data_IF_313195032020
#
_entry.id   IF_313195032020
#
_cell.length_a   1.000
_cell.length_b   1.000
_cell.length_c   1.000
_cell.angle_alpha   90.00
_cell.angle_beta   90.00
_cell.angle_gamma   90.00
#
_symmetry.space_group_name_H-M   'P 1'
#
loop_
_entity.id
_entity.type
_entity.pdbx_description
1 polymer ?
#
# COMPACT_ATOMS: atom_id res chain seq x y z
N UNK A 1 6.93 0.93 16.57
CA UNK A 1 7.77 1.85 15.82
C UNK A 1 6.52 1.96 14.68
N UNK A 2 6.65 3.45 14.47
CA UNK A 2 5.59 3.07 12.85
C UNK A 2 6.47 2.83 11.89
N UNK A 3 5.52 2.45 10.89
CA UNK A 3 6.63 1.19 9.60
C UNK A 3 6.98 2.57 8.87
N UNK A 4 8.04 2.35 7.67
CA UNK A 4 8.83 3.15 6.79
C UNK A 4 8.06 3.49 5.76
N UNK A 5 7.92 4.22 4.79
CA UNK A 5 7.29 4.54 3.41
C UNK A 5 7.90 3.05 2.60
N UNK A 6 9.12 2.97 2.63
CA UNK A 6 9.60 1.68 1.95
C UNK A 6 9.06 0.16 2.49
N UNK A 7 8.91 0.13 4.09
CA UNK A 7 7.94 -1.23 4.41
C UNK A 7 6.55 -1.22 3.69
N UNK A 8 5.90 -0.03 4.06
CA UNK A 8 5.12 0.32 3.19
C UNK A 8 4.55 -0.38 2.19
N UNK A 9 5.27 0.12 1.12
CA UNK A 9 5.35 0.15 -0.31
C UNK A 9 5.88 -1.33 -0.72
N UNK A 10 6.58 -1.83 0.31
CA UNK A 10 7.05 -3.03 -0.41
C UNK A 10 5.39 -4.05 -0.02
N UNK A 11 4.86 -4.02 1.20
CA UNK A 11 4.06 -4.69 1.50
C UNK A 11 2.30 -4.24 0.57
N UNK A 12 1.94 -2.91 0.10
CA UNK A 12 1.75 -2.47 -0.89
C UNK A 12 1.69 -3.39 -2.41
N UNK A 13 2.99 -3.62 -2.81
CA UNK A 13 3.33 -3.89 -4.06
C UNK A 13 2.92 -5.64 -3.79
N UNK A 14 3.16 -6.57 -3.07
CA UNK A 14 3.04 -7.87 -2.35
C UNK A 14 1.43 -8.18 -2.09
N UNK A 15 0.85 -6.99 -1.68
CA UNK A 15 -0.59 -6.96 -1.69
C UNK A 15 -1.66 -7.12 -3.01
N UNK A 16 -1.17 -6.18 -3.60
CA UNK A 16 -1.30 -5.76 -5.18
C UNK A 16 -1.35 -7.11 -5.83
N UNK A 17 0.08 -7.78 -6.06
CA UNK A 17 0.23 -8.69 -6.27
C UNK A 17 -0.36 -9.95 -6.50
N UNK A 18 -0.59 -10.47 -4.77
CA UNK A 18 -1.60 -11.38 -4.64
C UNK A 18 -2.97 -11.14 -5.19
N UNK A 19 -3.64 -10.47 -5.48
CA UNK A 19 -5.08 -9.64 -5.65
C UNK A 19 -5.03 -9.74 -7.58
N UNK A 20 -3.73 -9.41 -8.22
CA UNK A 20 -3.91 -9.80 -9.45
C UNK A 20 -3.03 -11.15 -10.52
N UNK A 21 -3.75 -12.34 -10.11
CA UNK A 21 -2.90 -13.37 -10.78
C UNK A 21 -2.95 -13.67 -12.41
N UNK A 22 -3.81 -12.14 -13.41
CA UNK A 22 -3.69 -12.58 -14.20
C UNK A 22 -2.52 -11.38 -14.93
N UNK A 23 -1.82 -10.62 -13.99
CA UNK A 23 -1.00 -9.82 -14.82
C UNK A 23 0.52 -10.42 -14.57
N UNK A 24 1.49 -10.55 -15.84
CA UNK A 24 2.85 -10.87 -15.52
C UNK A 24 3.74 -9.96 -14.50
N UNK A 25 4.48 -10.65 -13.47
CA UNK A 25 5.24 -10.00 -12.37
C UNK A 25 5.40 -8.32 -13.08
N UNK A 26 6.10 -8.18 -14.48
CA UNK A 26 7.00 -7.03 -14.70
C UNK A 26 5.86 -5.75 -14.90
N UNK A 27 4.66 -6.15 -15.31
CA UNK A 27 3.48 -5.22 -15.65
C UNK A 27 2.71 -4.92 -14.17
N UNK A 28 2.72 -5.60 -13.91
CA UNK A 28 2.17 -5.29 -12.06
C UNK A 28 3.61 -3.96 -11.44
N UNK A 29 4.15 -4.92 -11.26
CA UNK A 29 5.30 -3.71 -10.67
C UNK A 29 5.85 -2.01 -11.67
N UNK A 30 5.52 -2.05 -12.64
CA UNK A 30 5.48 -1.17 -13.63
C UNK A 30 4.31 -0.43 -13.13
N UNK A 31 3.19 -0.73 -13.06
CA UNK A 31 1.60 -0.16 -12.78
C UNK A 31 1.87 0.52 -11.28
N UNK A 32 2.37 -0.05 -10.22
CA UNK A 32 2.52 0.09 -8.98
C UNK A 32 3.51 1.44 -8.86
N UNK A 33 4.51 1.24 -9.32
CA UNK A 33 5.50 2.47 -9.60
C UNK A 33 4.97 3.54 -10.11
N UNK A 34 4.05 3.33 -11.39
CA UNK A 34 3.40 4.82 -11.87
C UNK A 34 2.59 5.51 -10.79
N UNK A 35 1.90 4.56 -9.46
CA UNK A 35 1.40 4.96 -8.65
C UNK A 35 1.90 5.86 -7.32
N UNK A 36 3.19 5.78 -7.73
CA UNK A 36 3.57 6.03 -6.49
C UNK A 36 3.42 7.41 -5.44
N UNK A 37 2.75 8.78 -6.52
CA UNK A 37 2.20 9.58 -5.86
C UNK A 37 1.03 9.09 -5.27
N UNK A 38 0.48 8.85 -5.58
CA UNK A 38 -1.07 7.81 -4.66
C UNK A 38 -0.59 7.17 -3.39
N UNK A 39 0.40 6.09 -3.54
CA UNK A 39 0.69 5.35 -2.26
C UNK A 39 1.31 6.21 -1.40
N UNK A 40 2.29 7.57 -1.91
CA UNK A 40 2.83 8.20 -0.74
C UNK A 40 1.91 9.22 -0.20
N UNK A 41 0.68 9.56 -1.04
CA UNK A 41 -0.29 10.32 0.00
C UNK A 41 -1.05 9.50 1.35
N UNK A 42 -1.39 8.24 0.27
CA UNK A 42 -1.88 7.41 1.55
C UNK A 42 -1.31 6.45 2.72
N UNK A 43 0.24 6.74 2.58
CA UNK A 43 1.25 6.33 3.67
C UNK A 43 1.20 7.79 4.83
N UNK A 44 0.82 9.36 3.84
CA UNK A 44 0.75 9.94 4.60
C UNK A 44 -0.32 10.23 5.80
N UNK A 45 -1.63 9.83 4.87
CA UNK A 45 -2.78 9.99 5.73
C UNK A 45 -2.69 8.36 6.60
N UNK A 46 -1.90 7.52 6.78
CA UNK A 46 -2.15 6.52 7.71
C UNK A 46 -0.85 6.50 8.69
N UNK A 47 -0.16 7.55 8.07
CA UNK A 47 1.06 8.06 9.00
C UNK A 47 0.24 8.88 10.12
N UNK A 48 -0.41 9.78 9.93
CA UNK A 48 -1.59 10.73 10.67
C UNK A 48 -1.86 9.68 12.04
N UNK A 49 -3.07 8.95 10.88
CA UNK A 49 -4.10 8.26 12.00
C UNK A 49 -3.03 7.34 13.19
N UNK A 50 -2.07 7.07 13.09
CA UNK A 50 -0.86 6.16 13.68
C UNK A 50 -0.55 7.13 15.00
N UNK A 51 0.19 8.41 14.16
CA UNK A 51 0.85 9.29 15.29
C UNK A 51 -0.25 9.56 16.23
N UNK A 52 -1.39 10.10 15.50
CA UNK A 52 -2.34 10.60 16.64
C UNK A 52 -3.08 9.45 17.68
N UNK A 53 -2.71 8.24 17.33
CA UNK A 53 -3.20 7.25 18.31
C UNK A 53 -4.38 6.38 18.24
N UNK A 54 -4.96 6.36 16.38
CA UNK A 54 -5.75 6.19 16.56
C UNK A 54 -6.42 4.51 15.63
N UNK A 55 -4.64 4.58 14.93
CA UNK A 55 -4.71 3.08 14.61
C UNK A 55 -3.31 2.70 15.01
N UNK A 56 -3.49 0.99 15.50
CA UNK A 56 -2.08 0.57 15.52
C UNK A 56 -0.95 0.16 14.56
N UNK A 57 -0.03 -0.54 15.07
CA UNK A 57 1.05 -0.76 13.76
C UNK A 57 0.57 -2.27 13.41
N UNK A 58 -0.48 -2.96 13.88
CA UNK A 58 -1.15 -3.65 12.82
C UNK A 58 -1.80 -3.77 12.22
N UNK A 59 -2.87 -2.75 12.60
CA UNK A 59 -3.60 -1.95 11.33
C UNK A 59 -3.32 -1.10 10.46
N UNK A 60 -1.95 -0.96 10.60
CA UNK A 60 -1.47 -0.07 9.69
C UNK A 60 -0.80 -0.53 8.44
N UNK A 61 0.17 -1.78 8.97
CA UNK A 61 0.52 -2.96 7.88
C UNK A 61 -0.55 -4.02 7.22
N UNK A 62 -1.78 -3.91 8.25
CA UNK A 62 -2.58 -4.84 7.67
C UNK A 62 -3.91 -4.57 6.98
N UNK A 63 -4.32 -3.32 7.28
CA UNK A 63 -5.46 -2.71 7.25
C UNK A 63 -5.08 -1.62 5.71
N UNK A 64 -4.06 -0.54 6.44
CA UNK A 64 -3.81 0.22 5.67
C UNK A 64 -3.42 -0.22 4.07
N UNK A 65 -2.28 -1.22 4.45
CA UNK A 65 -1.73 -1.95 3.24
C UNK A 65 -2.89 -2.79 2.28
N UNK A 66 -3.59 -3.61 2.84
CA UNK A 66 -5.24 -4.07 2.00
C UNK A 66 -6.34 -3.11 1.47
N UNK A 67 -6.29 -1.93 2.22
CA UNK A 67 -7.21 -0.69 1.51
C UNK A 67 -6.24 -0.44 -0.07
N UNK A 68 -5.31 0.24 0.40
CA UNK A 68 -4.07 0.83 -0.98
C UNK A 68 -3.90 -0.52 -2.17
N UNK A 69 -3.79 -1.48 -1.88
CA UNK A 69 -3.44 -2.61 -2.70
C UNK A 69 -5.00 -2.94 -3.45
N UNK A 70 -6.50 -2.65 -2.89
CA UNK A 70 -7.39 -2.73 -3.55
C UNK A 70 -7.81 -1.58 -3.84
N UNK A 71 -7.60 -0.46 -4.03
CA UNK A 71 -7.63 1.08 -4.97
C UNK A 71 -6.99 0.64 -5.81
N UNK A 72 -5.69 0.24 -5.89
CA UNK A 72 -5.04 -0.03 -6.53
C UNK A 72 -5.67 -1.24 -7.98
N UNK A 73 -5.98 -2.12 -7.17
CA UNK A 73 -6.50 -3.18 -7.95
C UNK A 73 -8.14 -2.43 -8.71
N UNK A 74 -8.69 -1.71 -8.28
CA UNK A 74 -9.78 -0.70 -8.83
C UNK A 74 -9.78 -0.28 -10.13
N UNK A 75 -8.57 0.57 -10.30
CA UNK A 75 -7.77 1.36 -10.71
C UNK A 75 -7.26 1.16 -12.01
N UNK A 76 -6.39 -0.09 -11.89
CA UNK A 76 -6.22 -0.66 -12.93
C UNK A 76 -7.07 -0.96 -14.02
#
# INVERSE_FOLDING_TARGET
MKPTFEEFYEAVEQGFKKRWLVLEVEEAERYIASEIDFITMRYAEISKEFDDGLIDRETFMIGGVASVAHCLEMMY
#
